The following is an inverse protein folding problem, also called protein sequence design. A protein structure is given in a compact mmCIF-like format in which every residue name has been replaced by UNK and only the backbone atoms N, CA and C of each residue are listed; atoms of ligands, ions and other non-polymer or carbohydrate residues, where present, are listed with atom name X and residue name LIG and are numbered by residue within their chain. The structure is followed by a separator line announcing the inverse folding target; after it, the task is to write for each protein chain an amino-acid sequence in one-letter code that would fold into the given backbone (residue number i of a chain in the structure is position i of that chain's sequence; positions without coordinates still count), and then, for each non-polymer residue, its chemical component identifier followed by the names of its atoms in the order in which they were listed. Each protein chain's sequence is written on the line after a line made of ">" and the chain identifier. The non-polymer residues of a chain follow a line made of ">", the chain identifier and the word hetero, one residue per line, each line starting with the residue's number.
data_IF_398462356826
#
_entry.id   IF_398462356826
#
_cell.length_a   1.000
_cell.length_b   1.000
_cell.length_c   1.000
_cell.angle_alpha   90.00
_cell.angle_beta   90.00
_cell.angle_gamma   90.00
#
_symmetry.space_group_name_H-M   'P 1'
#
loop_
_entity.id
_entity.type
_entity.pdbx_description
1 polymer ?
#
# COMPACT_ATOMS: atom_id res chain seq x y z
N UNK A 1 -65.63 39.35 -41.70
CA UNK A 1 -65.05 38.09 -41.51
C UNK A 1 -64.18 37.63 -41.66
N UNK A 2 -62.92 37.35 -41.65
CA UNK A 2 -62.07 36.76 -41.71
C UNK A 2 -61.47 35.40 -40.89
N UNK A 3 -61.94 34.00 -41.24
CA UNK A 3 -60.99 33.15 -40.38
C UNK A 3 -59.66 32.41 -40.82
N UNK A 4 -59.02 32.32 -40.38
CA UNK A 4 -57.43 31.67 -40.18
C UNK A 4 -57.67 30.13 -39.94
N UNK A 5 -57.45 29.05 -41.03
CA UNK A 5 -56.56 28.03 -40.57
C UNK A 5 -55.81 27.49 -40.95
N UNK A 6 -54.72 27.00 -39.79
CA UNK A 6 -53.28 26.22 -40.06
C UNK A 6 -53.44 24.47 -40.44
N UNK A 7 -52.53 24.68 -41.39
CA UNK A 7 -51.94 23.13 -41.52
C UNK A 7 -50.86 22.61 -41.43
N UNK A 8 -50.58 21.44 -40.63
CA UNK A 8 -50.06 20.85 -39.84
C UNK A 8 -49.47 19.69 -40.92
N UNK A 9 -48.34 19.13 -42.01
CA UNK A 9 -47.95 18.13 -42.31
C UNK A 9 -47.32 17.29 -42.06
N UNK A 10 -47.40 16.07 -41.24
CA UNK A 10 -46.60 15.26 -40.71
C UNK A 10 -45.89 14.41 -42.18
N UNK A 11 -44.47 14.36 -42.01
CA UNK A 11 -43.77 13.61 -42.94
C UNK A 11 -43.20 12.15 -42.84
N UNK A 12 -43.44 11.33 -43.40
CA UNK A 12 -42.89 10.22 -43.45
C UNK A 12 -41.57 9.76 -43.53
N UNK A 13 -40.23 9.29 -42.83
CA UNK A 13 -39.21 9.44 -43.14
C UNK A 13 -38.97 7.65 -43.62
N UNK A 14 -38.16 7.29 -44.66
CA UNK A 14 -38.04 5.88 -45.24
C UNK A 14 -37.05 5.03 -44.50
N UNK A 15 -37.57 3.83 -44.68
CA UNK A 15 -36.78 2.41 -43.81
C UNK A 15 -35.52 2.40 -44.59
N UNK A 16 -34.64 2.67 -44.06
CA UNK A 16 -33.03 2.00 -44.79
C UNK A 16 -32.91 0.45 -43.21
N UNK A 17 -32.58 -0.08 -44.58
CA UNK A 17 -32.37 -0.93 -43.62
C UNK A 17 -30.84 -1.19 -43.56
N UNK A 18 -30.41 -0.35 -42.19
CA UNK A 18 -28.96 -0.75 -41.63
C UNK A 18 -28.99 -1.90 -40.85
N UNK A 19 -28.10 -3.03 -41.81
CA UNK A 19 -27.41 -4.11 -40.85
C UNK A 19 -26.67 -3.77 -39.84
N UNK A 20 -27.01 -3.57 -38.63
CA UNK A 20 -25.72 -3.63 -37.28
C UNK A 20 -25.08 -4.37 -37.85
N UNK A 21 -23.89 -4.29 -38.94
CA UNK A 21 -22.76 -5.00 -37.62
C UNK A 21 -22.30 -4.72 -36.51
N UNK A 22 -22.96 -5.33 -35.84
CA UNK A 22 -22.04 -5.56 -34.45
C UNK A 22 -21.21 -6.09 -34.48
N UNK A 23 -19.52 -5.35 -35.05
CA UNK A 23 -18.61 -6.40 -34.71
C UNK A 23 -18.43 -7.10 -33.27
N UNK A 24 -18.64 -8.22 -32.99
CA UNK A 24 -18.42 -8.53 -31.65
C UNK A 24 -16.78 -8.00 -31.43
N UNK A 25 -16.73 -7.25 -30.83
CA UNK A 25 -15.40 -6.75 -30.43
C UNK A 25 -14.63 -8.53 -30.25
N UNK A 26 -13.54 -8.79 -30.77
CA UNK A 26 -13.01 -9.89 -30.62
C UNK A 26 -12.03 -9.47 -29.21
N UNK A 27 -12.48 -9.93 -28.61
CA UNK A 27 -11.54 -9.15 -27.15
C UNK A 27 -10.18 -9.26 -26.81
N UNK A 28 -9.22 -8.01 -26.81
CA UNK A 28 -8.69 -8.19 -26.56
C UNK A 28 -7.47 -8.88 -25.83
N UNK A 29 -6.34 -9.94 -26.90
CA UNK A 29 -6.06 -10.63 -25.54
C UNK A 29 -4.17 -10.26 -25.64
N UNK A 30 -3.63 -10.70 -24.74
CA UNK A 30 -2.49 -10.19 -23.91
C UNK A 30 -1.83 -11.63 -23.85
N UNK A 31 -0.27 -12.13 -23.99
CA UNK A 31 0.25 -12.97 -23.15
C UNK A 31 0.65 -12.34 -22.09
N UNK A 32 1.46 -10.98 -21.52
CA UNK A 32 1.04 -10.38 -20.67
C UNK A 32 0.04 -9.53 -20.50
N UNK A 33 -0.88 -9.40 -19.75
CA UNK A 33 -1.41 -7.91 -18.74
C UNK A 33 -0.37 -6.82 -17.45
N UNK A 34 -0.35 -6.01 -17.68
CA UNK A 34 -0.42 -5.19 -16.30
C UNK A 34 -1.34 -4.36 -16.25
N UNK A 35 -1.54 -4.40 -14.89
CA UNK A 35 -2.51 -2.87 -14.18
C UNK A 35 -1.63 -2.52 -13.34
N UNK A 36 -1.47 -1.09 -13.73
CA UNK A 36 -0.70 -0.14 -13.28
C UNK A 36 0.15 0.27 -14.13
N UNK A 37 0.52 1.43 -14.77
CA UNK A 37 2.29 1.88 -15.36
C UNK A 37 3.34 2.91 -14.30
N UNK A 38 3.05 2.56 -13.21
CA UNK A 38 4.43 3.28 -12.15
C UNK A 38 5.58 2.05 -12.35
N UNK A 39 6.34 2.62 -11.09
CA UNK A 39 7.73 2.29 -11.39
C UNK A 39 7.63 0.66 -11.64
N UNK A 40 7.22 -0.33 -10.96
CA UNK A 40 7.07 -1.68 -11.03
C UNK A 40 6.11 -2.40 -12.69
N UNK A 41 5.01 -1.44 -13.06
CA UNK A 41 4.80 -1.55 -14.34
C UNK A 41 5.55 -1.18 -15.25
N UNK A 42 5.97 -0.21 -15.52
CA UNK A 42 7.02 0.11 -16.00
C UNK A 42 8.09 -1.23 -16.39
N UNK A 43 8.67 -1.23 -15.31
CA UNK A 43 9.75 -2.14 -14.86
C UNK A 43 9.55 -3.19 -15.71
N UNK A 44 8.21 -3.93 -15.56
CA UNK A 44 8.00 -5.22 -15.80
C UNK A 44 7.65 -4.78 -17.40
N UNK A 45 6.98 -3.96 -17.79
CA UNK A 45 6.59 -3.89 -19.32
C UNK A 45 7.96 -4.32 -20.00
N UNK A 46 9.33 -3.05 -19.75
CA UNK A 46 10.33 -2.84 -20.08
C UNK A 46 10.83 -3.99 -20.45
N UNK A 47 10.78 -5.14 -19.46
CA UNK A 47 11.50 -6.27 -19.62
C UNK A 47 10.90 -7.31 -20.37
N UNK A 48 9.64 -7.60 -20.73
CA UNK A 48 8.92 -8.41 -21.18
C UNK A 48 8.77 -8.09 -22.64
N UNK A 49 8.08 -6.62 -23.03
CA UNK A 49 8.26 -6.55 -24.40
C UNK A 49 8.87 -6.33 -25.08
N UNK A 50 10.07 -6.17 -24.79
CA UNK A 50 11.33 -6.93 -25.67
C UNK A 50 11.65 -8.21 -25.73
N UNK A 51 11.15 -9.28 -24.91
CA UNK A 51 11.58 -10.51 -25.08
C UNK A 51 10.10 -11.40 -25.96
N UNK A 52 9.03 -10.84 -25.72
CA UNK A 52 7.29 -11.42 -26.05
C UNK A 52 7.73 -10.80 -27.43
N UNK A 53 7.63 -9.53 -27.82
CA UNK A 53 7.40 -8.79 -29.15
C UNK A 53 6.23 -7.56 -28.76
N UNK A 54 6.09 -7.25 -30.12
CA UNK A 54 5.18 -5.99 -30.04
C UNK A 54 3.62 -5.85 -29.70
N UNK A 55 2.62 -6.40 -29.40
CA UNK A 55 1.57 -6.25 -29.08
C UNK A 55 0.92 -7.52 -28.31
N UNK A 56 2.19 -7.91 -27.58
CA UNK A 56 1.89 -8.95 -26.51
C UNK A 56 1.73 -8.67 -25.08
N UNK A 57 2.19 -7.33 -24.91
CA UNK A 57 2.12 -6.98 -23.79
C UNK A 57 1.45 -5.94 -23.45
N UNK A 58 0.45 -5.54 -22.59
CA UNK A 58 -0.65 -5.03 -22.42
C UNK A 58 0.05 -3.99 -20.94
N UNK A 59 -0.79 -2.41 -21.27
CA UNK A 59 -0.73 -2.20 -19.82
C UNK A 59 -2.11 -1.24 -19.52
N UNK A 60 -3.04 -1.65 -18.32
CA UNK A 60 -3.49 -0.77 -18.50
C UNK A 60 -3.34 0.35 -17.24
N UNK A 61 -3.57 1.26 -17.32
CA UNK A 61 -3.04 3.22 -16.93
C UNK A 61 -3.82 3.86 -17.47
N UNK A 62 -4.81 4.89 -16.42
CA UNK A 62 -5.50 5.83 -17.04
C UNK A 62 -4.78 7.39 -16.44
N UNK A 63 -4.34 7.17 -16.33
CA UNK A 63 -3.26 8.41 -15.88
C UNK A 63 -2.13 8.83 -17.36
N UNK A 64 -2.12 10.24 -17.61
CA UNK A 64 -1.59 11.16 -18.70
C UNK A 64 0.43 11.07 -18.08
N UNK A 65 0.72 10.55 -16.82
CA UNK A 65 2.01 11.60 -16.41
C UNK A 65 2.53 10.44 -15.31
N UNK A 66 3.88 10.40 -15.28
CA UNK A 66 4.43 8.96 -14.61
C UNK A 66 5.38 9.83 -13.78
N UNK A 67 5.54 9.71 -12.22
CA UNK A 67 6.47 10.88 -11.64
C UNK A 67 7.73 9.23 -11.09
N UNK A 68 8.35 9.90 -10.93
CA UNK A 68 9.01 9.51 -10.24
C UNK A 68 9.20 9.92 -8.75
N UNK A 69 8.62 9.74 -7.54
CA UNK A 69 8.30 9.95 -6.15
C UNK A 69 8.94 9.90 -5.53
N UNK A 70 10.35 9.36 -5.18
CA UNK A 70 11.26 9.48 -4.41
C UNK A 70 11.67 10.93 -4.69
N UNK A 71 11.62 12.08 -5.74
CA UNK A 71 12.51 13.09 -6.08
C UNK A 71 11.00 13.94 -5.23
N UNK A 72 9.73 14.14 -4.79
CA UNK A 72 9.11 14.67 -4.00
C UNK A 72 9.76 14.92 -2.64
N UNK A 73 10.03 14.22 -2.17
CA UNK A 73 11.01 14.65 -0.69
C UNK A 73 12.27 15.60 -0.48
N UNK A 74 12.89 15.55 -2.19
CA UNK A 74 13.71 16.97 -2.61
C UNK A 74 12.98 17.74 -2.87
N UNK A 75 12.11 18.08 -3.41
CA UNK A 75 10.80 19.04 -3.82
C UNK A 75 10.69 19.74 -2.75
N UNK A 76 10.16 19.23 -1.74
CA UNK A 76 9.73 19.08 -0.26
C UNK A 76 10.71 20.04 0.48
N UNK A 77 12.11 20.06 0.17
CA UNK A 77 13.12 19.88 0.68
C UNK A 77 14.05 21.41 -0.05
N UNK A 78 13.25 21.89 -1.11
CA UNK A 78 13.37 23.19 -1.95
C UNK A 78 15.19 22.92 -2.56
N UNK A 79 15.08 21.52 -2.46
CA UNK A 79 16.57 20.91 -3.50
C UNK A 79 16.27 20.61 -4.76
N UNK A 80 15.08 20.63 -5.48
CA UNK A 80 14.75 19.94 -6.75
C UNK A 80 13.27 20.60 -7.39
N UNK A 81 12.88 21.31 -8.36
CA UNK A 81 11.84 21.22 -8.90
C UNK A 81 10.80 20.38 -9.15
N UNK A 82 9.51 20.61 -9.27
CA UNK A 82 8.44 19.28 -9.46
C UNK A 82 8.38 18.84 -10.71
N UNK A 83 8.44 19.49 -11.39
CA UNK A 83 8.24 19.78 -12.97
C UNK A 83 9.50 18.58 -13.43
N UNK A 84 10.66 18.23 -12.94
CA UNK A 84 11.80 17.62 -13.17
C UNK A 84 11.63 16.18 -12.53
N UNK A 85 10.38 16.20 -11.86
CA UNK A 85 9.94 14.49 -11.35
C UNK A 85 8.87 13.75 -12.38
N UNK A 86 8.42 14.00 -13.07
CA UNK A 86 7.48 14.07 -14.17
C UNK A 86 7.82 13.58 -14.97
N UNK A 87 7.29 12.53 -15.57
CA UNK A 87 7.28 12.80 -17.56
C UNK A 87 6.03 12.03 -18.06
N UNK A 88 5.56 12.59 -19.27
CA UNK A 88 4.33 12.06 -20.01
C UNK A 88 4.52 10.46 -20.35
N UNK A 89 3.35 9.41 -19.77
CA UNK A 89 3.36 8.26 -19.60
C UNK A 89 3.59 7.65 -20.89
N UNK A 90 3.23 8.43 -22.08
CA UNK A 90 3.80 7.91 -23.52
C UNK A 90 5.26 7.54 -23.43
N UNK A 91 5.78 8.75 -22.93
CA UNK A 91 7.51 8.44 -22.76
C UNK A 91 7.68 7.42 -22.64
N UNK A 92 7.03 6.95 -20.99
CA UNK A 92 8.17 6.00 -20.86
C UNK A 92 7.57 4.76 -20.44
N UNK A 93 6.46 4.51 -20.94
CA UNK A 93 5.91 3.09 -21.49
C UNK A 93 6.50 2.22 -22.99
N UNK A 94 7.69 1.70 -22.53
CA UNK A 94 8.22 0.75 -23.88
C UNK A 94 7.27 0.59 -25.16
N UNK A 95 8.01 1.23 -26.51
CA UNK A 95 7.43 1.11 -27.77
C UNK A 95 6.87 -0.07 -28.06
N UNK A 96 6.67 -1.26 -27.60
CA UNK A 96 6.70 -2.45 -27.60
C UNK A 96 5.59 -3.01 -26.50
N UNK A 97 5.03 -2.61 -25.95
CA UNK A 97 3.74 -2.89 -25.37
C UNK A 97 2.56 -1.67 -25.25
N UNK A 98 1.23 -1.82 -25.41
CA UNK A 98 0.02 -1.41 -25.44
C UNK A 98 -0.34 -0.71 -24.37
N UNK A 99 -0.64 0.70 -24.38
CA UNK A 99 -0.90 1.45 -23.58
C UNK A 99 -2.51 1.52 -23.32
N UNK A 100 -2.84 1.01 -23.10
CA UNK A 100 -4.36 0.82 -22.68
C UNK A 100 -5.19 1.84 -21.84
N UNK A 101 -4.78 3.35 -22.03
CA UNK A 101 -5.71 4.24 -21.12
C UNK A 101 -7.00 4.11 -21.08
N UNK A 102 -7.15 3.30 -19.85
CA UNK A 102 -8.21 3.07 -19.03
C UNK A 102 -8.17 2.52 -17.79
N UNK A 103 -8.94 2.70 -16.78
CA UNK A 103 -8.89 1.81 -15.25
C UNK A 103 -9.34 0.12 -15.33
N UNK A 104 -9.02 -0.56 -14.81
CA UNK A 104 -8.98 -1.72 -14.77
C UNK A 104 -10.47 -1.98 -13.54
N UNK A 105 -11.20 -2.17 -13.41
CA UNK A 105 -12.27 -2.14 -13.14
C UNK A 105 -12.99 -3.97 -11.69
N UNK A 106 -12.86 -4.64 -12.88
CA UNK A 106 -13.31 -5.87 -12.77
C UNK A 106 -12.05 -6.84 -12.88
N UNK A 107 -11.91 -8.36 -12.11
CA UNK A 107 -11.29 -9.12 -12.65
C UNK A 107 -11.84 -10.20 -12.33
N UNK A 108 -11.45 -11.12 -13.38
CA UNK A 108 -11.85 -12.43 -13.37
C UNK A 108 -10.98 -13.84 -13.83
N UNK A 109 -10.31 -14.24 -12.37
CA UNK A 109 -9.09 -14.99 -12.89
C UNK A 109 -9.61 -16.27 -13.18
N UNK A 110 -10.63 -16.87 -13.43
CA UNK A 110 -11.33 -18.42 -13.24
C UNK A 110 -11.05 -18.39 -15.38
N UNK A 111 -11.69 -16.70 -15.52
CA UNK A 111 -11.63 -16.48 -17.27
C UNK A 111 -10.60 -16.02 -17.87
N UNK A 112 -9.57 -15.57 -16.76
CA UNK A 112 -8.20 -14.76 -17.21
C UNK A 112 -8.94 -13.44 -18.00
N UNK A 113 -9.48 -12.87 -17.48
CA UNK A 113 -9.88 -11.91 -18.34
C UNK A 113 -10.17 -10.26 -17.04
N UNK A 114 -10.04 -9.34 -17.69
CA UNK A 114 -10.01 -7.57 -16.91
C UNK A 114 -11.02 -6.70 -17.72
N UNK A 115 -12.05 -6.45 -16.63
CA UNK A 115 -13.24 -5.65 -17.33
C UNK A 115 -12.36 -3.98 -17.12
N UNK A 116 -12.36 -3.12 -18.23
CA UNK A 116 -12.15 -2.41 -17.99
C UNK A 116 -13.38 -1.09 -17.49
N UNK A 117 -12.92 -0.06 -17.51
CA UNK A 117 -14.20 1.51 -17.53
C UNK A 117 -14.88 1.32 -18.16
N UNK A 118 -14.67 0.96 -19.35
CA UNK A 118 -14.98 1.19 -21.11
C UNK A 118 -16.49 0.09 -21.23
N UNK A 119 -16.16 -0.46 -20.16
CA UNK A 119 -16.73 -1.94 -20.58
C UNK A 119 -16.27 -3.31 -21.24
N UNK A 120 -14.66 -2.73 -22.09
CA UNK A 120 -14.18 -3.97 -22.89
C UNK A 120 -13.45 -5.13 -21.59
N UNK A 121 -13.70 -6.09 -22.10
CA UNK A 121 -12.82 -7.27 -21.67
C UNK A 121 -11.99 -7.65 -22.42
N UNK A 122 -10.49 -7.50 -21.31
CA UNK A 122 -9.47 -8.00 -21.51
C UNK A 122 -8.37 -8.80 -21.22
N UNK A 123 -8.59 -10.15 -22.30
CA UNK A 123 -8.38 -11.49 -21.61
C UNK A 123 -6.56 -11.47 -21.31
N UNK A 124 -5.77 -12.35 -20.75
CA UNK A 124 -4.77 -12.37 -20.67
C UNK A 124 -3.74 -14.08 -20.23
N UNK A 125 -3.15 -14.12 -20.77
CA UNK A 125 -2.14 -15.50 -20.18
C UNK A 125 -1.41 -15.10 -18.84
N UNK A 126 -1.07 -14.53 -18.52
CA UNK A 126 -0.30 -13.66 -17.31
C UNK A 126 -0.77 -11.78 -16.30
N UNK A 127 -1.19 -12.11 -15.91
CA UNK A 127 -1.37 -10.95 -15.19
C UNK A 127 -0.56 -10.17 -14.20
N UNK A 128 -0.44 -9.39 -13.93
CA UNK A 128 0.86 -8.34 -13.29
C UNK A 128 0.33 -7.42 -12.43
N UNK A 129 -0.29 -7.51 -11.22
CA UNK A 129 -0.58 -6.36 -10.33
C UNK A 129 0.31 -5.08 -10.12
N UNK A 130 0.42 -3.86 -10.28
CA UNK A 130 1.51 -3.31 -10.31
C UNK A 130 0.78 -1.28 -9.79
N UNK A 131 -0.11 -1.58 -9.18
CA UNK A 131 -1.42 -0.65 -9.02
C UNK A 131 -1.07 0.23 -7.96
N UNK A 132 0.57 0.06 -6.87
CA UNK A 132 0.62 1.02 -5.94
C UNK A 132 -0.54 0.87 -4.75
N UNK A 133 0.18 1.92 -4.19
CA UNK A 133 -0.79 2.10 -3.07
C UNK A 133 -2.04 3.25 -2.97
N UNK A 134 -3.30 3.34 -2.26
CA UNK A 134 -4.08 5.03 -2.47
C UNK A 134 -3.89 5.81 -1.28
N UNK A 135 -3.85 6.79 -1.47
CA UNK A 135 -3.87 8.19 -0.69
C UNK A 135 -5.04 8.03 -0.02
N UNK A 136 -5.28 8.42 1.07
CA UNK A 136 -6.79 8.38 1.87
C UNK A 136 -6.60 9.98 2.69
N UNK A 137 -6.59 10.52 2.01
CA UNK A 137 -6.81 12.16 2.92
C UNK A 137 -8.13 12.53 3.78
N UNK A 138 -9.08 11.76 2.83
CA UNK A 138 -10.08 12.19 3.35
C UNK A 138 -10.12 11.23 4.88
N UNK A 139 -9.90 10.14 5.02
CA UNK A 139 -9.83 9.93 6.73
C UNK A 139 -9.18 10.42 7.30
N UNK A 140 -8.90 11.83 6.86
CA UNK A 140 -8.34 13.04 8.57
C UNK A 140 -9.48 14.11 7.64
N UNK A 141 -10.62 14.42 8.71
CA UNK A 141 -11.51 15.05 8.90
C UNK A 141 -10.84 16.52 8.79
N UNK A 142 -11.13 16.96 7.44
CA UNK A 142 -10.62 18.54 6.86
C UNK A 142 -9.61 18.23 6.13
N UNK A 143 -9.66 17.11 5.02
CA UNK A 143 -8.47 16.99 4.10
C UNK A 143 -9.29 16.52 3.28
N UNK A 144 -8.94 16.29 1.94
CA UNK A 144 -8.09 17.20 1.37
C UNK A 144 -8.76 18.78 1.05
N UNK A 145 -9.23 19.15 1.57
CA UNK A 145 -10.00 20.78 1.33
C UNK A 145 -9.23 21.94 2.19
N UNK A 146 -8.43 20.92 3.26
CA UNK A 146 -7.53 22.41 4.32
C UNK A 146 -6.54 22.15 3.67
N UNK A 147 -6.07 21.52 2.84
CA UNK A 147 -4.43 22.42 1.72
C UNK A 147 -4.78 23.30 1.06
N UNK A 148 -6.22 23.87 0.32
CA UNK A 148 -6.46 24.71 -0.15
C UNK A 148 -6.48 25.97 0.78
N UNK A 149 -7.26 26.19 2.23
CA UNK A 149 -7.85 26.78 3.02
C UNK A 149 -6.13 27.19 3.43
N UNK A 150 -4.95 26.65 4.44
CA UNK A 150 -4.16 26.94 4.97
C UNK A 150 -2.53 26.94 4.19
N UNK A 151 -2.53 27.70 3.66
CA UNK A 151 -0.70 27.68 3.23
C UNK A 151 0.24 27.48 3.99
N UNK A 152 -0.12 26.76 5.26
CA UNK A 152 1.07 25.95 6.46
C UNK A 152 0.54 24.33 6.35
N UNK A 153 -0.37 24.14 5.95
CA UNK A 153 -0.60 22.78 5.68
C UNK A 153 -0.33 22.07 4.86
N UNK A 154 0.60 20.72 4.65
CA UNK A 154 1.13 20.59 3.11
C UNK A 154 1.36 18.79 3.21
N UNK A 155 2.17 18.48 2.33
CA UNK A 155 2.19 17.34 1.94
C UNK A 155 3.28 16.30 0.83
N UNK A 156 4.10 16.08 1.07
CA UNK A 156 5.24 15.22 -0.04
C UNK A 156 4.77 14.23 -0.79
N UNK A 157 3.26 14.01 -0.76
CA UNK A 157 2.70 12.23 -0.86
C UNK A 157 2.02 12.05 -2.19
N UNK A 158 1.41 13.69 -2.98
CA UNK A 158 1.30 14.20 -3.86
C UNK A 158 1.33 14.89 -4.38
N UNK A 159 1.49 14.87 -6.09
CA UNK A 159 1.74 16.49 -6.61
C UNK A 159 1.37 17.59 -6.68
N UNK A 160 0.11 17.49 -6.00
CA UNK A 160 -0.50 18.72 -5.75
C UNK A 160 0.21 19.50 -4.56
N UNK A 161 0.09 18.54 -3.99
CA UNK A 161 0.38 19.29 -2.36
C UNK A 161 1.50 19.43 -1.80
N UNK A 162 2.78 18.48 -2.75
CA UNK A 162 4.26 19.15 -2.29
C UNK A 162 4.86 19.90 -2.56
N UNK A 163 4.23 20.95 -3.74
CA UNK A 163 4.79 21.56 -4.18
C UNK A 163 4.45 23.22 -2.68
N UNK A 164 3.41 22.86 -2.16
CA UNK A 164 2.98 23.79 -1.01
C UNK A 164 4.00 23.91 0.34
N UNK A 165 4.73 22.38 0.39
CA UNK A 165 5.55 22.39 1.30
C UNK A 165 7.62 23.15 1.61
N UNK A 166 7.85 23.50 0.42
CA UNK A 166 8.76 24.94 0.54
C UNK A 166 8.39 25.64 0.56
N UNK A 167 7.13 26.18 0.16
CA UNK A 167 6.75 27.62 0.02
C UNK A 167 6.29 27.82 1.95
N UNK A 168 5.57 26.79 2.28
CA UNK A 168 5.83 26.75 3.62
C UNK A 168 6.54 26.97 4.58
N UNK A 169 7.74 26.15 4.67
CA UNK A 169 8.96 26.24 5.16
C UNK A 169 9.52 27.22 5.26
N UNK A 170 9.79 27.99 3.90
CA UNK A 170 10.05 29.48 3.67
C UNK A 170 9.26 30.37 4.61
N UNK A 171 8.13 29.95 5.00
CA UNK A 171 7.41 31.33 5.40
C UNK A 171 7.19 31.49 7.12
N UNK A 172 7.53 30.02 7.23
CA UNK A 172 7.62 29.58 8.81
C UNK A 172 8.52 30.76 9.81
N UNK A 173 7.57 31.39 10.90
CA UNK A 173 8.39 32.32 11.32
C UNK A 173 8.88 31.59 12.85
N UNK A 174 8.37 30.43 13.46
CA UNK A 174 8.66 30.06 14.23
C UNK A 174 7.22 29.44 15.39
N UNK A 175 7.46 28.54 15.95
CA UNK A 175 5.72 27.75 16.49
C UNK A 175 6.08 26.60 16.42
N UNK A 176 4.93 25.88 16.07
CA UNK A 176 4.46 24.31 16.11
C UNK A 176 4.61 23.63 15.16
N UNK A 177 6.14 22.87 14.42
CA UNK A 177 5.90 22.33 13.32
C UNK A 177 5.57 20.88 13.39
N UNK A 178 4.57 20.33 12.81
CA UNK A 178 3.90 19.36 13.01
C UNK A 178 4.19 18.15 11.98
N UNK A 179 4.74 17.02 12.04
CA UNK A 179 5.52 16.00 11.14
C UNK A 179 4.35 14.71 11.51
N UNK A 180 3.28 14.51 10.53
CA UNK A 180 3.00 13.41 11.18
C UNK A 180 3.31 11.74 10.73
N UNK A 181 2.94 10.42 11.21
CA UNK A 181 2.72 9.15 10.49
C UNK A 181 1.68 8.42 10.65
N UNK A 182 0.82 7.96 9.52
CA UNK A 182 -0.34 7.69 9.81
C UNK A 182 -0.08 5.89 10.50
N UNK A 183 -1.57 5.64 11.02
CA UNK A 183 -1.40 4.34 11.49
C UNK A 183 -2.10 3.38 10.53
N UNK A 184 -1.28 3.12 9.37
CA UNK A 184 -1.42 2.57 8.15
C UNK A 184 0.05 1.83 7.66
N UNK A 185 0.26 0.95 6.96
CA UNK A 185 0.95 0.65 5.77
C UNK A 185 1.21 1.98 5.00
N UNK A 186 2.69 2.59 4.47
CA UNK A 186 3.03 3.95 3.85
C UNK A 186 4.19 3.21 2.98
N UNK A 187 4.04 4.15 1.67
CA UNK A 187 5.68 3.88 0.86
C UNK A 187 6.72 4.75 1.41
N UNK A 188 7.42 4.32 1.76
CA UNK A 188 8.67 5.28 2.08
C UNK A 188 8.52 5.33 3.08
N UNK A 189 8.43 4.80 4.45
CA UNK A 189 8.25 5.06 5.89
C UNK A 189 9.22 5.92 6.82
N UNK A 190 10.44 5.99 5.93
CA UNK A 190 11.50 7.59 5.96
C UNK A 190 11.23 8.86 5.79
N UNK A 191 10.39 9.08 4.59
CA UNK A 191 9.87 10.12 4.28
C UNK A 191 9.33 11.05 4.87
N UNK A 192 8.07 10.59 5.84
CA UNK A 192 7.58 11.67 6.43
C UNK A 192 9.10 12.42 7.52
N UNK A 193 9.84 11.56 8.31
CA UNK A 193 11.04 11.84 8.96
C UNK A 193 12.34 12.91 8.05
N UNK A 194 12.32 12.17 6.60
CA UNK A 194 13.35 13.09 5.76
C UNK A 194 13.01 14.75 5.44
N UNK A 195 11.25 14.90 5.37
CA UNK A 195 11.45 16.25 5.20
C UNK A 195 11.42 17.32 6.59
N UNK A 196 11.14 16.51 7.56
CA UNK A 196 11.06 16.97 9.46
C UNK A 196 13.07 17.24 9.33
N UNK A 197 13.62 16.80 9.06
CA UNK A 197 15.58 17.13 9.31
C UNK A 197 15.55 18.15 8.06
N UNK A 198 14.96 18.66 6.55
CA UNK A 198 14.98 19.26 5.44
C UNK A 198 14.83 20.43 6.39
N UNK A 199 13.58 20.43 6.84
CA UNK A 199 12.74 21.63 7.30
C UNK A 199 13.44 22.23 8.67
N UNK A 200 14.10 21.56 9.70
CA UNK A 200 14.43 21.71 10.78
C UNK A 200 15.71 22.34 10.44
N UNK A 201 16.62 22.11 9.34
CA UNK A 201 17.90 22.25 8.70
C UNK A 201 18.19 23.73 8.00
N UNK A 202 16.69 24.13 7.64
CA UNK A 202 16.28 25.47 6.70
C UNK A 202 16.11 26.57 7.74
N UNK A 203 15.41 26.14 8.63
CA UNK A 203 15.04 27.16 9.51
C UNK A 203 16.22 27.14 10.66
N UNK A 204 17.32 26.20 10.82
CA UNK A 204 18.64 26.29 11.17
C UNK A 204 19.58 27.43 10.46
N UNK A 205 19.86 27.28 9.50
CA UNK A 205 20.43 28.45 8.14
C UNK A 205 19.54 30.12 8.23
N UNK A 206 18.21 29.71 8.83
CA UNK A 206 17.53 31.15 8.36
C UNK A 206 17.46 31.89 10.00
N UNK A 207 17.70 30.99 10.81
CA UNK A 207 17.62 31.35 12.50
C UNK A 207 16.34 31.56 13.10
N UNK A 208 15.11 30.86 12.25
CA UNK A 208 14.13 30.29 13.18
C UNK A 208 13.91 29.14 13.99
N UNK A 209 14.52 28.58 13.95
CA UNK A 209 14.87 27.12 14.58
C UNK A 209 15.07 27.41 16.81
N UNK A 210 15.30 28.52 16.55
CA UNK A 210 15.11 28.72 18.26
C UNK A 210 13.35 28.76 18.80
N UNK A 211 12.87 29.04 18.06
CA UNK A 211 11.66 29.73 18.18
C UNK A 211 10.52 28.13 17.91
N UNK A 212 11.42 26.99 17.74
CA UNK A 212 10.46 26.18 17.19
C UNK A 212 10.30 24.70 17.97
N UNK A 213 9.17 23.92 18.09
CA UNK A 213 8.84 22.81 18.38
C UNK A 213 8.97 21.63 17.14
N UNK A 214 9.43 20.50 17.40
CA UNK A 214 9.04 19.36 16.41
C UNK A 214 8.57 18.34 17.13
N UNK A 215 7.83 17.08 16.45
CA UNK A 215 7.48 15.78 16.67
C UNK A 215 7.93 14.73 15.42
N UNK A 216 9.22 14.23 15.95
CA UNK A 216 9.17 12.85 14.92
C UNK A 216 10.12 11.67 15.19
N UNK A 217 10.06 10.33 14.48
CA UNK A 217 10.84 9.41 14.89
C UNK A 217 12.86 9.17 14.84
N UNK A 218 13.47 8.17 15.25
CA UNK A 218 14.64 8.30 15.38
C UNK A 218 15.26 8.59 16.82
N UNK A 219 16.02 7.76 17.45
CA UNK A 219 16.14 8.39 18.58
C UNK A 219 17.57 9.34 18.84
N UNK A 220 19.05 8.82 18.26
CA UNK A 220 20.09 9.94 18.07
C UNK A 220 20.10 10.97 17.65
N UNK A 221 19.63 10.90 16.41
CA UNK A 221 18.92 12.32 15.50
C UNK A 221 18.23 13.29 16.27
N UNK A 222 16.81 12.71 16.83
CA UNK A 222 15.87 13.49 17.62
C UNK A 222 16.64 14.18 18.46
N UNK A 223 17.48 13.42 19.59
CA UNK A 223 17.85 13.65 20.71
C UNK A 223 19.15 14.93 20.27
N UNK A 224 19.93 15.01 19.40
CA UNK A 224 21.04 15.50 18.87
C UNK A 224 20.40 17.11 18.46
N UNK A 225 19.62 16.62 17.81
CA UNK A 225 18.11 17.81 17.30
C UNK A 225 17.72 18.82 18.24
N UNK A 226 16.96 18.26 19.46
CA UNK A 226 16.09 18.80 20.74
C UNK A 226 14.39 18.69 19.99
N UNK A 227 14.34 17.37 19.55
CA UNK A 227 13.39 17.26 18.29
C UNK A 227 12.34 16.42 19.19
N UNK A 228 10.68 17.40 20.20
CA UNK A 228 10.24 16.07 20.53
C UNK A 228 9.54 14.99 20.35
N UNK A 229 9.00 14.08 20.63
CA UNK A 229 8.40 12.72 20.10
C UNK A 229 7.24 12.56 20.75
N UNK A 230 6.21 12.69 19.89
CA UNK A 230 4.88 11.95 20.63
C UNK A 230 4.44 9.99 19.94
N UNK A 231 4.99 9.78 20.77
CA UNK A 231 4.08 8.36 19.67
C UNK A 231 3.09 8.00 20.40
N UNK A 232 2.63 7.11 19.74
CA UNK A 232 0.96 6.13 19.90
C UNK A 232 -0.04 7.54 19.62
N UNK A 233 0.32 8.23 18.85
CA UNK A 233 -0.80 9.29 18.14
C UNK A 233 -1.28 8.79 16.56
N UNK A 234 -2.24 9.22 16.59
CA UNK A 234 -3.05 8.76 15.17
C UNK A 234 -3.83 10.43 14.73
N UNK A 235 -3.58 10.52 13.97
CA UNK A 235 -4.44 12.25 13.61
C UNK A 235 -5.49 11.91 12.59
N UNK A 236 -6.86 12.75 13.37
CA UNK A 236 -7.69 12.19 12.83
C UNK A 236 -8.73 13.64 12.17
N UNK A 237 -7.84 14.34 12.42
CA UNK A 237 -8.97 15.83 12.34
C UNK A 237 -8.07 16.94 11.99
N UNK A 238 -7.96 17.93 10.80
CA UNK A 238 -7.15 18.97 10.53
C UNK A 238 -7.98 20.65 10.55
N UNK A 239 -8.58 21.22 11.81
CA UNK A 239 -9.12 22.44 11.39
C UNK A 239 -8.44 23.73 11.48
N UNK A 240 -8.18 23.98 9.81
CA UNK A 240 -7.85 24.84 9.69
C UNK A 240 -8.03 26.34 9.66
N UNK A 241 -9.18 26.80 10.46
CA UNK A 241 -9.56 28.03 10.63
C UNK A 241 -9.08 27.90 11.85
N UNK A 242 -9.03 27.47 13.04
CA UNK A 242 -8.04 27.27 13.96
C UNK A 242 -6.67 26.98 14.57
N UNK A 243 -6.04 26.75 13.14
CA UNK A 243 -5.21 25.77 13.12
C UNK A 243 -4.90 24.97 14.30
N UNK A 244 -5.78 23.64 14.22
CA UNK A 244 -5.76 22.70 14.95
C UNK A 244 -5.49 21.31 14.34
N UNK A 245 -4.90 20.55 15.06
CA UNK A 245 -5.00 18.99 14.74
C UNK A 245 -4.65 18.30 15.64
N UNK A 246 -6.03 17.42 15.63
CA UNK A 246 -6.53 16.54 17.12
C UNK A 246 -5.86 15.22 16.22
N UNK A 247 -5.46 14.71 17.41
CA UNK A 247 -5.03 13.53 17.47
C UNK A 247 -5.67 12.74 18.32
N UNK A 248 -6.06 11.13 18.23
CA UNK A 248 -6.60 10.63 18.80
C UNK A 248 -5.26 9.75 19.65
N UNK A 249 -5.25 9.69 20.99
CA UNK A 249 -4.53 8.45 21.98
C UNK A 249 -4.68 7.35 21.61
N UNK A 250 -3.58 6.50 21.03
CA UNK A 250 -3.44 5.40 20.94
C UNK A 250 -2.77 4.83 22.34
N UNK A 251 -3.14 3.76 22.94
CA UNK A 251 -2.81 2.86 24.12
C UNK A 251 -1.37 2.74 23.93
N UNK A 252 -0.88 2.27 24.96
CA UNK A 252 0.21 1.54 24.68
C UNK A 252 0.59 0.44 24.76
N UNK A 253 1.61 0.12 23.70
CA UNK A 253 1.51 -1.20 23.00
C UNK A 253 1.56 -2.44 23.82
N UNK A 254 0.13 -2.91 23.91
CA UNK A 254 -0.04 -4.11 24.77
C UNK A 254 0.25 -4.84 22.78
N UNK A 255 0.32 -5.96 23.39
CA UNK A 255 0.85 -6.73 21.67
C UNK A 255 -0.50 -6.68 20.66
N UNK A 256 0.03 -6.88 19.55
CA UNK A 256 -1.39 -6.67 18.17
C UNK A 256 -2.35 -5.40 18.09
N UNK A 257 -2.01 -4.19 17.78
CA UNK A 257 -3.12 -3.47 17.10
C UNK A 257 -3.17 -4.28 16.43
N UNK A 258 -4.60 -4.76 15.35
CA UNK A 258 -5.52 -4.78 14.13
C UNK A 258 -5.72 -3.53 13.99
N UNK A 259 -5.83 -2.94 12.93
CA UNK A 259 -6.47 -2.13 11.83
C UNK A 259 -7.79 -1.61 12.57
N UNK A 260 -7.94 -0.91 13.90
CA UNK A 260 -9.52 -0.81 14.13
C UNK A 260 -10.14 0.55 12.94
N UNK A 261 -11.55 -0.01 12.86
CA UNK A 261 -12.18 1.30 12.02
C UNK A 261 -12.00 1.87 13.55
N UNK A 262 -12.27 3.25 13.70
CA UNK A 262 -12.37 4.61 14.44
C UNK A 262 -13.66 4.97 14.75
N UNK A 263 -14.46 3.74 14.92
CA UNK A 263 -15.78 3.17 15.50
C UNK A 263 -16.07 3.93 16.97
N UNK A 264 -14.96 4.33 17.67
CA UNK A 264 -15.48 5.10 19.36
C UNK A 264 -14.28 6.20 19.87
N UNK A 265 -14.90 6.69 20.41
CA UNK A 265 -13.78 7.75 20.49
C UNK A 265 -13.04 7.77 21.62
N UNK A 266 -11.28 7.12 21.44
CA UNK A 266 -10.14 7.28 21.90
C UNK A 266 -10.18 9.00 22.24
N UNK A 267 -9.36 8.64 23.89
CA UNK A 267 -9.03 10.03 24.27
C UNK A 267 -8.61 11.20 23.18
N UNK A 268 -8.66 11.92 23.07
CA UNK A 268 -7.78 12.93 22.01
C UNK A 268 -7.33 14.08 22.92
N UNK A 269 -6.40 14.67 21.59
CA UNK A 269 -5.52 15.64 21.79
C UNK A 269 -5.42 16.45 20.72
N UNK A 270 -5.38 17.86 21.54
CA UNK A 270 -5.33 18.70 20.28
C UNK A 270 -4.31 19.79 20.21
N UNK A 271 -3.60 19.94 19.01
CA UNK A 271 -2.36 20.16 19.15
C UNK A 271 -1.96 21.99 18.29
N UNK A 272 -2.28 23.08 18.34
CA UNK A 272 -1.92 24.20 17.83
C UNK A 272 -0.71 24.44 17.00
N UNK A 273 -1.19 24.35 15.54
CA UNK A 273 0.57 24.26 14.27
C UNK A 273 0.73 25.37 13.94
N UNK A 274 1.88 26.17 13.36
CA UNK A 274 1.86 26.87 12.85
C UNK A 274 2.71 26.61 11.44
N UNK A 275 3.21 25.09 11.32
CA UNK A 275 3.36 24.62 9.99
C UNK A 275 3.26 22.75 10.14
N UNK A 276 2.19 22.50 9.22
CA UNK A 276 2.10 21.18 9.08
C UNK A 276 2.47 20.27 8.04
N UNK A 277 3.32 18.96 8.00
CA UNK A 277 3.24 18.28 7.19
C UNK A 277 2.78 16.89 7.43
N UNK A 278 1.90 16.71 6.37
CA UNK A 278 0.82 15.67 6.41
C UNK A 278 1.44 14.22 5.81
N UNK A 279 1.82 13.00 6.35
CA UNK A 279 1.64 11.53 5.90
C UNK A 279 0.21 11.16 5.54
N UNK A 280 -0.80 11.30 4.30
CA UNK A 280 -1.61 10.51 4.61
C UNK A 280 -1.79 8.76 5.29
N UNK A 281 -2.80 8.60 5.71
CA UNK A 281 -3.23 6.95 6.06
C UNK A 281 -3.15 6.64 4.32
N UNK A 282 -2.65 5.15 4.31
CA UNK A 282 -2.68 4.59 2.79
C UNK A 282 -3.04 2.90 2.99
N UNK A 283 -3.72 2.46 1.72
CA UNK A 283 -4.47 1.48 1.89
C UNK A 283 -4.19 0.54 0.41
N UNK A 284 -4.23 -0.33 0.05
CA UNK A 284 -4.60 -1.30 -1.21
C UNK A 284 -5.51 -0.01 -1.98
N UNK A 285 -5.14 -0.01 -3.43
CA UNK A 285 -6.58 0.66 -4.00
C UNK A 285 -7.39 0.28 -3.81
N UNK A 286 -8.50 0.64 -3.47
CA UNK A 286 -10.11 0.08 -3.32
C UNK A 286 -10.30 -0.89 -4.38
N UNK A 287 -10.51 -1.93 -4.11
CA UNK A 287 -11.17 -3.16 -4.56
C UNK A 287 -12.55 -2.68 -4.35
N UNK A 288 -13.08 -2.57 -5.58
CA UNK A 288 -14.97 -2.95 -4.80
C UNK A 288 -15.28 -3.92 -4.25
N UNK A 289 -15.51 -3.92 -2.71
CA UNK A 289 -15.12 -4.52 -2.01
C UNK A 289 -16.05 -5.76 -1.67
N UNK A 290 -15.00 -6.96 -1.55
CA UNK A 290 -16.06 -8.48 -1.08
C UNK A 290 -16.16 -9.04 0.08
N UNK A 291 -15.17 -8.72 1.09
CA UNK A 291 -15.14 -9.43 2.49
C UNK A 291 -15.20 -8.51 3.65
N UNK A 292 -15.62 -9.03 4.76
CA UNK A 292 -15.85 -8.06 5.89
C UNK A 292 -14.85 -8.72 6.69
N UNK A 293 -15.85 -8.35 8.33
CA UNK A 293 -14.65 -9.29 9.72
C UNK A 293 -15.35 -11.05 9.60
N UNK A 294 -14.07 -11.42 10.34
CA UNK A 294 -14.22 -12.96 10.95
C UNK A 294 -13.95 -13.23 11.84
N UNK A 295 -15.26 -13.86 12.69
CA UNK A 295 -15.16 -14.94 14.15
C UNK A 295 -14.98 -16.29 13.76
N UNK A 296 -14.51 -15.98 14.98
CA UNK A 296 -14.26 -17.98 15.41
C UNK A 296 -14.95 -18.08 16.88
N UNK A 297 -15.67 -19.51 16.87
CA UNK A 297 -15.91 -20.03 17.64
C UNK A 297 -15.44 -21.56 18.01
N UNK A 298 -14.68 -21.51 19.04
CA UNK A 298 -14.07 -22.90 19.53
C UNK A 298 -15.18 -23.79 20.29
N UNK A 299 -15.62 -24.73 19.48
CA UNK A 299 -16.32 -26.08 20.45
C UNK A 299 -15.61 -26.61 21.37
N UNK A 300 -16.11 -27.04 22.52
CA UNK A 300 -15.70 -27.71 23.91
C UNK A 300 -14.13 -28.28 23.86
N UNK A 301 -12.70 -27.88 24.36
CA UNK A 301 -11.90 -28.62 24.44
C UNK A 301 -11.74 -30.17 24.34
N UNK A 302 -12.67 -30.96 23.75
CA UNK A 302 -12.55 -32.50 23.30
C UNK A 302 -12.95 -32.24 22.14
N UNK A 303 -13.26 -31.54 21.63
CA UNK A 303 -13.95 -31.97 20.18
C UNK A 303 -12.63 -31.46 18.91
N UNK A 304 -12.94 -32.23 18.04
CA UNK A 304 -11.82 -32.12 17.13
C UNK A 304 -11.76 -30.97 16.32
N UNK A 305 -12.76 -30.63 16.21
CA UNK A 305 -13.40 -29.39 15.12
C UNK A 305 -14.16 -27.86 15.33
N UNK A 306 -13.60 -26.90 15.32
CA UNK A 306 -14.10 -25.25 15.59
C UNK A 306 -15.05 -24.71 14.29
N UNK A 307 -15.43 -23.61 14.27
CA UNK A 307 -16.43 -23.14 13.56
C UNK A 307 -15.49 -21.78 13.31
N UNK A 308 -15.62 -21.23 12.04
CA UNK A 308 -15.39 -20.33 11.40
C UNK A 308 -16.55 -19.44 10.94
N UNK A 309 -16.76 -18.36 11.28
CA UNK A 309 -18.26 -17.39 10.72
C UNK A 309 -17.86 -15.79 10.15
N UNK A 310 -18.74 -15.32 9.29
CA UNK A 310 -18.37 -14.32 8.39
C UNK A 310 -19.15 -13.70 7.93
N UNK A 311 -19.87 -12.71 7.50
CA UNK A 311 -19.97 -11.52 6.50
C UNK A 311 -19.46 -11.62 5.48
N UNK A 312 -20.34 -12.02 4.46
CA UNK A 312 -20.21 -11.49 2.98
C UNK A 312 -20.54 -10.80 2.25
N UNK A 313 -20.61 -9.67 1.72
CA UNK A 313 -21.21 -8.74 0.84
C UNK A 313 -21.42 -10.18 -0.91
N UNK A 314 -22.36 -9.92 -1.11
CA UNK A 314 -23.08 -10.63 -2.77
C UNK A 314 -22.12 -9.86 -3.83
N UNK A 315 -21.28 -10.89 -4.39
CA UNK A 315 -20.50 -10.30 -5.64
C UNK A 315 -20.63 -10.12 -7.21
N UNK A 316 -22.38 -9.75 -7.16
CA UNK A 316 -23.10 -9.23 -7.72
C UNK A 316 -24.15 -7.86 -7.70
N UNK A 317 -24.18 -7.86 -6.54
CA UNK A 317 -24.79 -6.96 -6.04
C UNK A 317 -24.72 -6.35 -4.67
N UNK A 318 -23.39 -5.49 -4.45
CA UNK A 318 -22.78 -5.02 -3.46
C UNK A 318 -23.75 -4.48 -2.13
N UNK A 319 -24.97 -3.72 -2.52
CA UNK A 319 -26.14 -3.25 -2.00
C UNK A 319 -26.89 -4.05 -1.07
N UNK A 320 -26.76 -5.67 -2.04
CA UNK A 320 -27.55 -6.28 -1.39
C UNK A 320 -27.64 -6.76 0.29
N UNK A 321 -28.60 -7.46 0.89
CA UNK A 321 -28.62 -8.07 2.14
C UNK A 321 -27.15 -9.04 2.38
N UNK A 322 -26.64 -9.20 3.25
CA UNK A 322 -25.44 -9.99 3.17
C UNK A 322 -25.00 -10.91 3.59
N UNK A 323 -24.80 -12.19 3.29
CA UNK A 323 -24.41 -13.15 3.60
C UNK A 323 -24.02 -14.06 4.95
N UNK A 324 -24.70 -14.78 5.99
CA UNK A 324 -23.92 -15.51 6.96
C UNK A 324 -23.35 -16.55 5.97
N UNK A 325 -21.99 -16.71 6.66
CA UNK A 325 -21.00 -17.76 5.96
C UNK A 325 -20.56 -18.46 7.38
N UNK A 326 -19.93 -19.52 6.91
CA UNK A 326 -19.87 -20.55 8.49
C UNK A 326 -18.69 -21.75 7.64
N UNK A 327 -17.81 -22.10 8.60
CA UNK A 327 -16.71 -23.28 8.07
C UNK A 327 -16.47 -24.19 9.04
N UNK A 328 -16.86 -25.45 8.76
CA UNK A 328 -16.04 -26.35 10.51
C UNK A 328 -14.84 -26.72 9.90
N UNK A 329 -13.85 -26.46 10.87
CA UNK A 329 -12.67 -26.71 10.66
C UNK A 329 -12.11 -28.36 11.53
N UNK A 330 -11.81 -28.75 11.09
CA UNK A 330 -10.94 -29.87 11.78
C UNK A 330 -9.55 -29.54 12.55
N UNK A 331 -9.35 -29.13 13.89
CA UNK A 331 -8.62 -28.30 14.47
C UNK A 331 -6.80 -29.20 14.35
N UNK A 332 -6.66 -30.54 14.29
CA UNK A 332 -5.59 -30.92 14.34
C UNK A 332 -4.86 -31.13 12.71
N UNK A 333 -5.73 -31.00 11.97
CA UNK A 333 -5.15 -31.55 10.76
C UNK A 333 -5.24 -30.33 9.36
N UNK A 334 -6.61 -29.59 10.02
CA UNK A 334 -7.18 -28.07 9.12
C UNK A 334 -8.10 -28.59 7.85
N UNK A 335 -8.38 -29.92 8.11
CA UNK A 335 -9.28 -30.35 6.86
C UNK A 335 -11.10 -29.79 6.81
N UNK A 336 -10.97 -29.79 6.04
CA UNK A 336 -12.57 -28.52 6.00
C UNK A 336 -13.89 -29.60 6.13
N UNK A 337 -14.67 -29.98 6.90
CA UNK A 337 -15.16 -31.09 7.11
C UNK A 337 -16.70 -30.29 6.82
N UNK A 338 -16.95 -29.06 6.51
CA UNK A 338 -18.76 -28.66 6.38
C UNK A 338 -18.42 -27.57 6.18
N UNK A 339 -19.15 -26.86 5.31
CA UNK A 339 -18.79 -25.59 5.02
C UNK A 339 -20.96 -25.08 4.40
N UNK A 340 -21.17 -23.81 5.00
CA UNK A 340 -22.30 -23.12 4.28
C UNK A 340 -22.39 -21.43 4.02
N UNK A 341 -23.13 -21.50 3.44
CA UNK A 341 -23.66 -19.77 3.32
C UNK A 341 -24.82 -19.67 2.84
N UNK A 342 -25.85 -18.53 3.41
CA UNK A 342 -27.21 -18.27 3.33
C UNK A 342 -26.95 -17.55 1.79
N UNK A 343 -26.37 -17.73 1.03
CA UNK A 343 -26.40 -16.90 -0.64
C UNK A 343 -27.50 -18.44 -1.05
N UNK A 344 -27.43 -18.15 -2.68
CA UNK A 344 -28.35 -19.72 -3.32
C UNK A 344 -27.35 -20.80 -3.66
N UNK A 345 -25.91 -20.02 -3.81
CA UNK A 345 -25.13 -21.40 -3.81
C UNK A 345 -24.53 -22.10 -2.68
N UNK A 346 -24.56 -21.37 -1.54
CA UNK A 346 -24.46 -21.73 0.10
C UNK A 346 -25.08 -23.51 0.14
N UNK A 347 -26.20 -23.63 -0.80
CA UNK A 347 -26.85 -24.89 0.20
C UNK A 347 -25.78 -25.92 -0.41
N UNK A 348 -24.75 -26.03 -1.04
CA UNK A 348 -23.86 -27.29 -1.80
C UNK A 348 -22.45 -26.78 -1.30
N UNK A 349 -22.32 -25.76 -0.09
CA UNK A 349 -21.16 -25.78 0.43
C UNK A 349 -20.01 -24.99 0.08
N UNK A 350 -19.94 -25.04 -1.70
CA UNK A 350 -18.66 -24.13 -2.61
C UNK A 350 -18.82 -23.03 -2.99
N UNK A 351 -19.48 -22.09 -2.37
CA UNK A 351 -20.02 -20.82 -2.89
C UNK A 351 -18.97 -20.04 -2.86
N UNK A 352 -18.60 -18.73 -3.83
CA UNK A 352 -17.42 -17.80 -3.45
C UNK A 352 -17.29 -17.06 -1.94
N UNK A 353 -18.48 -17.53 -1.40
CA UNK A 353 -18.55 -16.08 0.44
C UNK A 353 -17.80 -17.35 1.05
N UNK A 354 -17.30 -18.66 0.41
CA UNK A 354 -17.15 -19.59 1.41
C UNK A 354 -15.64 -19.73 1.42
N UNK A 355 -15.36 -19.21 -0.11
CA UNK A 355 -14.06 -19.68 -0.51
C UNK A 355 -13.10 -18.70 0.03
N UNK A 356 -14.23 -17.57 0.02
CA UNK A 356 -13.09 -15.85 0.23
C UNK A 356 -12.82 -15.86 2.40
N UNK A 357 -13.55 -16.38 2.82
CA UNK A 357 -13.40 -16.71 4.21
C UNK A 357 -12.47 -17.68 4.70
N UNK A 358 -12.00 -18.70 3.66
CA UNK A 358 -11.05 -19.90 3.95
C UNK A 358 -9.86 -18.94 3.54
N UNK A 359 -9.59 -18.16 2.36
CA UNK A 359 -8.89 -17.19 1.61
C UNK A 359 -8.04 -16.61 3.17
N UNK A 360 -9.01 -15.60 3.51
CA UNK A 360 -8.84 -14.89 4.79
C UNK A 360 -8.12 -15.31 5.86
N UNK A 361 -8.57 -16.85 6.38
CA UNK A 361 -7.89 -17.44 7.27
C UNK A 361 -6.40 -17.74 7.12
N UNK A 362 -6.40 -18.16 5.91
CA UNK A 362 -4.97 -18.72 5.27
C UNK A 362 -4.08 -17.67 5.31
N UNK A 363 -4.22 -16.52 4.90
CA UNK A 363 -3.60 -15.02 4.63
C UNK A 363 -3.40 -15.14 6.00
N UNK A 364 -4.25 -15.02 7.52
CA UNK A 364 -4.05 -14.89 8.62
C UNK A 364 -3.13 -15.80 9.18
N UNK A 365 -3.31 -17.09 8.75
CA UNK A 365 -2.60 -18.25 9.38
C UNK A 365 -0.81 -17.80 8.56
N UNK A 366 -0.84 -17.07 7.17
CA UNK A 366 0.54 -17.14 7.05
C UNK A 366 1.10 -15.69 7.68
N UNK A 367 0.56 -14.86 7.88
CA UNK A 367 0.89 -13.32 8.52
C UNK A 367 0.94 -14.11 9.93
N UNK A 368 0.82 -15.17 10.38
CA UNK A 368 1.37 -15.64 11.93
C UNK A 368 -0.05 -15.63 13.13
N UNK A 369 -0.70 -14.75 12.74
CA UNK A 369 -2.01 -14.13 13.68
C UNK A 369 -2.22 -15.40 14.08
N UNK A 370 -1.90 -15.42 15.76
CA UNK A 370 -3.20 -16.25 16.63
C UNK A 370 -4.25 -15.19 17.31
N UNK A 371 -5.03 -15.98 17.54
CA UNK A 371 -6.41 -15.33 18.28
C UNK A 371 -5.52 -14.79 18.91
N UNK A 372 -6.05 -13.32 20.02
CA UNK A 372 -5.75 -12.81 20.69
C UNK A 372 -5.90 -13.69 22.66
N UNK A 373 -7.32 -14.23 22.23
CA UNK A 373 -7.80 -15.42 23.04
C UNK A 373 -6.67 -16.74 23.73
N UNK A 374 -5.65 -17.39 22.59
CA UNK A 374 -4.71 -18.47 22.51
C UNK A 374 -3.44 -18.25 23.06
N UNK A 375 -2.89 -17.09 23.41
CA UNK A 375 -1.70 -17.03 23.70
C UNK A 375 -1.86 -16.59 25.31
N UNK A 376 -1.10 -17.10 26.16
CA UNK A 376 -0.66 -16.53 27.49
C UNK A 376 0.25 -15.63 27.39
N UNK A 377 -0.08 -14.29 28.28
CA UNK A 377 0.38 -13.13 28.51
C UNK A 377 2.29 -13.18 28.94
N UNK A 378 2.82 -12.76 28.05
CA UNK A 378 4.39 -12.96 28.43
C UNK A 378 5.06 -11.88 28.26
N UNK A 379 5.92 -11.62 28.79
CA UNK A 379 7.11 -10.83 28.88
C UNK A 379 8.19 -11.00 28.06
N UNK A 380 8.72 -10.25 27.64
CA UNK A 380 9.94 -10.85 26.42
C UNK A 380 11.44 -11.11 27.60
N UNK A 381 11.61 -12.21 27.48
CA UNK A 381 13.22 -12.64 28.24
C UNK A 381 14.15 -12.75 27.26
N UNK A 382 15.39 -11.45 27.22
CA UNK A 382 16.74 -11.87 26.45
C UNK A 382 17.36 -13.23 26.53
N UNK A 383 17.98 -13.68 25.45
CA UNK A 383 18.00 -15.14 24.88
C UNK A 383 19.54 -15.45 25.95
N UNK A 384 19.42 -16.35 26.48
CA UNK A 384 20.36 -17.17 27.70
C UNK A 384 22.26 -17.22 27.14
N UNK A 385 22.76 -15.42 27.77
CA UNK A 385 24.29 -15.28 27.70
C UNK A 385 24.92 -16.35 28.42
N UNK A 386 25.57 -17.34 28.13
CA UNK A 386 25.95 -18.37 28.99
C UNK A 386 26.88 -17.98 29.69
N UNK A 387 27.25 -17.85 31.13
CA UNK A 387 28.65 -17.01 31.79
C UNK A 387 28.42 -15.88 32.55
N UNK A 388 27.23 -15.09 32.28
CA UNK A 388 27.00 -13.86 33.18
C UNK A 388 26.57 -14.30 34.49
N UNK A 389 27.17 -14.44 35.85
CA UNK A 389 27.11 -14.25 36.96
C UNK A 389 26.00 -13.32 37.61
N UNK A 390 25.08 -13.18 38.16
CA UNK A 390 24.22 -12.29 38.73
C UNK A 390 25.53 -11.15 39.44
N UNK A 391 25.71 -10.39 39.50
CA UNK A 391 26.59 -9.20 40.35
C UNK A 391 25.67 -8.40 41.28
N UNK A 392 25.61 -7.81 41.80
CA UNK A 392 25.25 -6.89 42.71
C UNK A 392 25.63 -5.59 42.04
N UNK A 393 24.79 -4.68 42.11
CA UNK A 393 24.60 -3.26 41.37
C UNK A 393 26.02 -2.78 41.71
N UNK A 394 26.40 -2.87 43.20
CA UNK A 394 27.52 -1.47 43.22
C UNK A 394 28.94 -2.53 43.20
N UNK A 395 28.74 -3.59 42.52
CA UNK A 395 30.04 -4.51 42.50
C UNK A 395 30.21 -4.53 40.46
N UNK A 396 28.74 -4.01 39.97
CA UNK A 396 29.34 -3.70 38.48
C UNK A 396 29.90 -2.50 38.04
N UNK A 397 31.04 -3.18 37.30
CA UNK A 397 31.95 -2.35 36.73
C UNK A 397 31.79 -1.76 35.33
N UNK A 398 31.18 -0.60 35.22
CA UNK A 398 30.79 -0.55 33.92
C UNK A 398 31.63 0.23 33.05
N UNK A 399 31.87 -0.25 32.56
CA UNK A 399 33.01 0.01 31.08
C UNK A 399 32.50 1.08 30.41
N UNK A 400 33.08 1.96 29.79
CA UNK A 400 32.92 2.71 28.52
C UNK A 400 33.30 1.88 27.56
N UNK A 401 32.06 1.23 26.63
CA UNK A 401 32.57 0.62 24.96
C UNK A 401 34.08 1.86 24.43
N UNK A 402 35.20 1.02 24.31
CA UNK A 402 36.17 1.54 23.42
C UNK A 402 35.84 1.37 22.16
N UNK A 403 34.99 2.75 21.32
CA UNK A 403 34.60 2.96 20.17
C UNK A 403 35.96 4.49 19.77
N UNK A 404 37.20 3.73 19.01
CA UNK A 404 38.09 5.21 18.67
C UNK A 404 39.33 4.43 19.47
N UNK A 405 40.19 3.25 19.17
CA UNK A 405 41.11 2.85 19.41
C UNK A 405 41.61 2.28 17.91
N UNK A 406 42.41 3.17 17.57
CA UNK A 406 43.12 2.97 15.84
C UNK A 406 43.92 1.70 16.22
N UNK A 407 43.82 0.28 15.48
CA UNK A 407 44.74 -0.03 15.10
C UNK A 407 44.07 -1.43 14.52
N UNK A 408 43.68 -1.47 13.33
CA UNK A 408 43.83 -2.55 12.47
C UNK A 408 43.15 -1.82 10.97
N UNK A 409 44.02 -2.14 10.40
CA UNK A 409 43.74 -1.63 8.98
C UNK A 409 43.60 -2.93 8.55
N UNK A 410 41.91 -2.75 8.44
CA UNK A 410 41.35 -3.86 7.35
C UNK A 410 41.16 -2.72 6.72
N UNK A 411 40.57 -3.26 5.31
CA UNK A 411 40.05 -2.17 4.19
C UNK A 411 39.00 -2.54 4.69
N UNK A 412 37.82 -1.24 4.16
CA UNK A 412 36.65 -1.47 4.19
C UNK A 412 35.71 -2.41 3.08
N UNK A 413 36.69 -2.62 1.85
CA UNK A 413 36.26 -3.21 1.16
C UNK A 413 37.31 -4.62 0.88
N UNK A 414 36.86 -5.95 1.37
CA UNK A 414 37.97 -7.04 0.67
C UNK A 414 38.44 -7.02 -0.32
N UNK A 415 39.92 -7.26 -0.41
CA UNK A 415 40.64 -7.63 -1.68
C UNK A 415 39.66 -8.27 -2.94
N UNK A 416 38.88 -9.18 -2.59
CA UNK A 416 38.23 -9.58 -3.34
C UNK A 416 36.91 -9.11 -3.96
N UNK A 417 36.45 -8.05 -3.06
CA UNK A 417 35.36 -7.18 -3.70
C UNK A 417 36.18 -6.00 -4.98
N UNK A 418 37.29 -5.25 -4.31
CA UNK A 418 38.06 -4.30 -5.16
C UNK A 418 38.42 -4.74 -6.36
N UNK A 419 38.92 -6.08 -6.80
CA UNK A 419 38.73 -7.16 -7.66
C UNK A 419 37.96 -7.56 -8.55
N UNK A 420 36.62 -7.71 -7.98
CA UNK A 420 35.48 -8.22 -8.26
C UNK A 420 35.01 -7.59 -10.02
N UNK A 421 35.39 -7.81 -11.21
CA UNK A 421 35.05 -7.83 -12.26
C UNK A 421 33.41 -7.87 -12.52
N UNK A 422 32.72 -7.32 -12.65
CA UNK A 422 31.24 -8.27 -12.91
C UNK A 422 31.22 -8.76 -14.23
N UNK A 423 31.62 -9.00 -15.10
CA UNK A 423 31.79 -9.68 -16.39
C UNK A 423 33.11 -11.20 -16.45
N UNK A 424 33.25 -12.22 -15.89
CA UNK A 424 33.81 -13.06 -16.49
C UNK A 424 34.01 -13.00 -17.86
N UNK A 425 35.22 -13.24 -18.27
CA UNK A 425 36.05 -12.94 -19.42
C UNK A 425 35.90 -15.03 -19.65
N UNK A 426 35.15 -15.48 -19.96
CA UNK A 426 34.82 -16.48 -20.66
C UNK A 426 33.47 -16.53 -21.08
N UNK A 427 33.78 -16.97 -22.75
CA UNK A 427 31.95 -16.75 -23.70
C UNK A 427 31.62 -18.47 -23.37
N UNK A 428 30.39 -18.37 -22.44
CA UNK A 428 29.40 -19.38 -22.24
C UNK A 428 28.66 -18.95 -21.30
N UNK A 429 27.23 -18.12 -22.24
CA UNK A 429 26.38 -17.67 -21.79
C UNK A 429 25.27 -18.46 -20.92
N UNK A 430 25.48 -19.96 -21.61
CA UNK A 430 24.22 -20.91 -20.56
C UNK A 430 24.77 -21.37 -19.51
N UNK A 431 25.91 -21.34 -18.59
CA UNK A 431 26.01 -21.96 -17.30
C UNK A 431 25.45 -20.89 -16.61
N UNK A 432 26.07 -19.47 -16.67
CA UNK A 432 25.03 -18.24 -15.60
C UNK A 432 23.59 -18.72 -15.77
N UNK A 433 22.93 -18.87 -17.11
CA UNK A 433 21.66 -18.94 -17.08
C UNK A 433 21.23 -20.28 -15.82
N UNK A 434 22.06 -20.74 -16.51
CA UNK A 434 20.94 -22.28 -15.10
C UNK A 434 21.37 -21.93 -13.72
N UNK A 435 22.24 -21.00 -12.98
CA UNK A 435 22.59 -20.76 -11.68
C UNK A 435 21.85 -19.46 -11.52
N UNK A 436 21.31 -18.84 -12.33
CA UNK A 436 20.39 -17.63 -12.43
C UNK A 436 18.78 -18.38 -12.16
N UNK A 437 18.53 -19.30 -12.64
CA UNK A 437 17.40 -19.93 -13.15
C UNK A 437 17.03 -20.90 -11.88
N UNK A 438 18.16 -21.12 -11.12
CA UNK A 438 17.78 -21.78 -9.83
C UNK A 438 17.42 -21.40 -8.50
N UNK A 439 17.71 -20.19 -8.70
CA UNK A 439 17.30 -18.98 -7.34
C UNK A 439 16.14 -18.48 -7.65
N UNK A 440 15.91 -18.65 -9.04
CA UNK A 440 14.12 -17.75 -9.61
C UNK A 440 13.41 -19.19 -9.34
N UNK A 441 13.59 -20.40 -9.71
CA UNK A 441 12.87 -21.83 -9.33
C UNK A 441 12.99 -22.05 -8.11
N UNK A 442 13.88 -21.73 -7.10
CA UNK A 442 13.87 -21.86 -5.95
C UNK A 442 12.30 -21.03 -5.05
N UNK A 443 12.10 -19.62 -5.98
CA UNK A 443 10.84 -19.18 -5.27
C UNK A 443 9.74 -19.49 -5.91
N UNK A 444 9.92 -20.77 -7.50
CA UNK A 444 8.39 -20.33 -7.99
C UNK A 444 8.10 -22.30 -7.66
N UNK A 445 9.13 -23.04 -7.27
CA UNK A 445 8.79 -24.41 -6.61
C UNK A 445 7.95 -24.50 -5.49
N UNK A 446 8.18 -23.48 -4.78
CA UNK A 446 7.48 -23.81 -3.16
C UNK A 446 5.74 -23.21 -3.49
N UNK A 447 5.72 -23.16 -4.71
CA UNK A 447 3.80 -22.77 -4.94
C UNK A 447 3.37 -24.58 -5.49
N UNK A 448 4.43 -25.26 -6.07
CA UNK A 448 3.79 -26.68 -6.85
C UNK A 448 3.52 -27.87 -6.26
N UNK A 449 4.57 -27.93 -5.02
CA UNK A 449 5.22 -29.26 -4.21
C UNK A 449 3.18 -28.94 -3.21
N UNK A 450 3.32 -27.87 -3.00
CA UNK A 450 1.73 -28.10 -2.56
C UNK A 450 0.33 -28.73 -3.00
N UNK A 451 0.30 -28.98 -4.39
CA UNK A 451 -0.87 -29.53 -4.66
C UNK A 451 -0.30 -31.37 -5.27
N UNK A 452 0.50 -32.21 -4.91
CA UNK A 452 0.52 -33.12 -4.99
C UNK A 452 0.96 -34.06 -3.44
N UNK A 453 0.56 -33.08 -2.11
CA UNK A 453 0.44 -33.69 -0.81
C UNK A 453 -0.67 -32.87 -0.13
N UNK A 454 -1.70 -33.13 -0.20
CA UNK A 454 -2.69 -32.95 0.79
C UNK A 454 -3.55 -33.37 0.43
#
# INVERSE_FOLDING_TARGET
>A
MTSTKLLVVVSRKSLTNSFSTSSASFGRHYKLLIVGSGSGGCATASKFSKKLGAGLVGIIEPKDDHYYQPWFTLVGGGIKKVEDSGKKMSEVIPKKADWLKTTAEAFDPKNCTVTTATGEEIKYDFLVMACGLQLNYNLIKGLPEGFNKDPMLCSNYDYEYVQKTWPAIQKFKGGNAIFTLPNTPVKCAGAPQKIMYLAEEAWQKSGVRDKSTYAAGLHKVVDSRDIKINYQRNLIEVNTDKREAIFQKLDSPGETQTYKKLDSPGETQTYKYDFMHITPPMSTPDPNGFLQEIFYHDIDARSKYCFLRAKCVPSQKIKDEEHDVWVCVEKATGEIGSSYCTCTAGLGGTCNHVAGLLFRVEAANKLGASACTSLPCTWKVPSKIKGVKPTKIKDLRIIKSRHGQSDSKRPLVSQSKSQYQPIPESKDNLTFFLQYSRSLFQMLVFLKVLSQKM
#
